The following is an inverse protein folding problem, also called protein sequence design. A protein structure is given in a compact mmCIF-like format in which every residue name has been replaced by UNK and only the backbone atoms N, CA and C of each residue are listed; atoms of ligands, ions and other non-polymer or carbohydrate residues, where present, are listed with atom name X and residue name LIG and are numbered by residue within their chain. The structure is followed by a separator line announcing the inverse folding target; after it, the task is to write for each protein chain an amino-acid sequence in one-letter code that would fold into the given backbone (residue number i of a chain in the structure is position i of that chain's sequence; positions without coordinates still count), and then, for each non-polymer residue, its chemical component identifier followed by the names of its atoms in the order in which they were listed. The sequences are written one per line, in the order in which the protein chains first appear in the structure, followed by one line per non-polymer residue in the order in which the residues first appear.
data_IF_520056053664
#
_entry.id   IF_520056053664
#
_cell.length_a   1.000
_cell.length_b   1.000
_cell.length_c   1.000
_cell.angle_alpha   90.00
_cell.angle_beta   90.00
_cell.angle_gamma   90.00
#
_symmetry.space_group_name_H-M   'P 1'
#
loop_
_entity.id
_entity.type
_entity.pdbx_description
1 polymer ?
#
# COMPACT_ATOMS: atom_id res chain seq x y z
N UNK A 1 -19.80 -9.25 11.00
CA UNK A 1 -19.38 -10.11 10.62
C UNK A 1 -19.76 -9.67 8.81
N UNK A 2 -19.10 -9.55 8.24
CA UNK A 2 -19.37 -9.74 6.39
C UNK A 2 -18.43 -10.38 6.15
N UNK A 3 -18.01 -10.67 4.80
CA UNK A 3 -17.88 -11.52 3.87
C UNK A 3 -17.18 -10.31 3.10
N UNK A 4 -16.46 -10.39 2.53
CA UNK A 4 -16.51 -9.35 0.54
C UNK A 4 -15.63 -10.01 -0.33
N UNK A 5 -16.34 -10.79 -1.41
CA UNK A 5 -15.70 -11.16 -2.49
C UNK A 5 -15.35 -10.35 -3.18
N UNK A 6 -14.05 -11.06 -4.14
CA UNK A 6 -13.54 -9.70 -5.00
C UNK A 6 -14.45 -9.30 -5.80
N UNK A 7 -15.37 -10.26 -6.65
CA UNK A 7 -16.24 -9.59 -7.76
C UNK A 7 -17.45 -8.79 -7.31
N UNK A 8 -17.65 -8.91 -6.09
CA UNK A 8 -18.50 -7.29 -5.20
C UNK A 8 -17.69 -6.11 -4.43
N UNK A 9 -16.53 -6.24 -4.53
CA UNK A 9 -15.74 -4.98 -4.40
C UNK A 9 -15.39 -3.89 -5.59
N UNK A 10 -15.67 -2.84 -5.34
CA UNK A 10 -15.44 -1.76 -6.13
C UNK A 10 -13.90 -1.46 -6.15
N UNK A 11 -12.80 -1.30 -7.05
CA UNK A 11 -11.92 -0.69 -7.10
C UNK A 11 -12.04 1.32 -6.82
N UNK A 12 -11.24 1.72 -5.67
CA UNK A 12 -11.41 3.21 -6.21
C UNK A 12 -9.89 3.26 -7.09
N UNK A 13 -10.02 3.86 -8.15
CA UNK A 13 -8.85 4.61 -8.95
C UNK A 13 -8.59 5.97 -8.41
N UNK A 14 -7.07 5.83 -8.16
CA UNK A 14 -6.33 7.62 -7.87
C UNK A 14 -4.76 7.24 -8.56
N UNK A 15 -4.72 8.76 -8.91
CA UNK A 15 -3.31 8.99 -9.74
C UNK A 15 -3.61 8.03 -10.99
N UNK A 16 -2.02 7.63 -11.54
CA UNK A 16 -2.55 7.46 -12.90
C UNK A 16 -2.11 5.82 -12.77
N UNK A 17 -3.17 5.47 -13.64
CA UNK A 17 -3.36 3.81 -13.54
C UNK A 17 -3.10 3.04 -11.69
N UNK A 18 -3.61 3.44 -10.74
CA UNK A 18 -3.38 2.95 -9.93
C UNK A 18 -4.94 2.81 -9.18
N UNK A 19 -4.80 1.71 -8.36
CA UNK A 19 -6.31 1.09 -7.75
C UNK A 19 -6.18 1.01 -6.57
N UNK A 20 -7.24 0.98 -5.75
CA UNK A 20 -7.34 0.33 -4.42
C UNK A 20 -8.18 -0.25 -3.99
N UNK A 21 -8.45 -1.12 -2.96
CA UNK A 21 -9.94 -1.70 -2.08
C UNK A 21 -9.22 -1.86 -1.11
N UNK A 22 -10.59 -1.18 0.13
CA UNK A 22 -10.38 -0.83 1.17
C UNK A 22 -11.45 -1.76 2.27
N UNK A 23 -11.17 -2.57 3.07
CA UNK A 23 -12.00 -3.36 3.70
C UNK A 23 -11.95 -2.60 5.25
N UNK A 24 -13.16 -2.82 6.11
CA UNK A 24 -12.08 -2.52 7.23
C UNK A 24 -13.00 -2.79 8.93
N UNK A 25 -12.72 -3.09 10.00
CA UNK A 25 -13.58 -3.14 11.18
C UNK A 25 -13.30 -2.07 12.03
N UNK A 26 -13.15 -2.06 13.46
CA UNK A 26 -13.68 -0.52 14.06
C UNK A 26 -11.93 -0.15 14.11
N UNK A 27 -11.10 -0.70 13.97
CA UNK A 27 -9.82 -0.38 14.31
C UNK A 27 -8.75 -1.03 13.44
N UNK A 28 -9.21 -1.67 12.55
CA UNK A 28 -8.36 -2.32 11.64
C UNK A 28 -8.40 -1.84 9.93
N UNK A 29 -7.39 -1.92 9.28
CA UNK A 29 -8.55 -1.88 8.13
C UNK A 29 -6.98 -2.43 6.83
N UNK A 30 -7.60 -3.02 6.19
CA UNK A 30 -6.80 -3.63 5.30
C UNK A 30 -7.22 -2.53 3.33
N UNK A 31 -5.93 -2.46 2.90
CA UNK A 31 -5.85 -2.46 1.53
C UNK A 31 -5.43 -2.98 0.82
N UNK A 32 -6.18 -3.17 -0.68
CA UNK A 32 -5.02 -3.71 -1.41
C UNK A 32 -5.04 -2.92 -2.86
N UNK A 33 -3.63 -2.43 -2.82
CA UNK A 33 -3.60 -1.66 -3.72
C UNK A 33 -2.40 -2.19 -5.15
N UNK A 34 -3.15 -2.02 -6.42
CA UNK A 34 -2.79 -2.26 -7.67
C UNK A 34 -1.96 -0.92 -8.46
N UNK A 35 -0.46 -0.65 -8.90
CA UNK A 35 -0.39 0.17 -9.33
C UNK A 35 0.22 -0.82 -10.78
N UNK A 36 -0.18 0.20 -11.55
CA UNK A 36 0.11 -0.46 -13.16
C UNK A 36 0.72 0.89 -14.11
N UNK A 37 1.61 1.49 -13.48
CA UNK A 37 2.17 2.56 -13.90
C UNK A 37 3.63 2.21 -13.51
N UNK A 38 4.38 1.02 -13.68
CA UNK A 38 5.84 0.79 -13.65
C UNK A 38 6.46 0.58 -14.43
N UNK A 39 7.43 0.00 -14.56
CA UNK A 39 8.73 0.66 -13.65
C UNK A 39 8.39 2.21 -13.52
N UNK A 40 8.57 2.83 -12.50
CA UNK A 40 8.95 4.17 -11.77
C UNK A 40 10.45 4.47 -12.34
N UNK A 41 10.53 5.96 -12.55
CA UNK A 41 11.95 6.70 -12.53
C UNK A 41 13.01 7.10 -11.60
N UNK A 42 11.90 7.35 -10.48
CA UNK A 42 12.16 8.25 -8.99
C UNK A 42 11.16 7.50 -8.09
N UNK A 43 11.03 7.42 -7.10
CA UNK A 43 10.57 6.87 -5.66
C UNK A 43 9.21 8.00 -6.26
N UNK A 44 8.08 7.58 -5.52
CA UNK A 44 6.95 8.40 -5.28
C UNK A 44 7.31 9.49 -3.72
N UNK A 45 6.80 10.60 -3.83
CA UNK A 45 6.83 11.61 -2.67
C UNK A 45 7.26 10.52 -1.63
N UNK A 46 7.90 11.07 -0.36
CA UNK A 46 8.03 10.89 0.70
C UNK A 46 6.65 10.94 1.49
N UNK A 47 5.76 10.51 2.14
CA UNK A 47 4.52 10.89 3.13
C UNK A 47 4.77 10.04 4.35
N UNK A 48 3.94 10.58 5.40
CA UNK A 48 3.79 9.90 6.94
C UNK A 48 2.29 10.25 7.01
N UNK A 49 2.11 9.51 8.20
CA UNK A 49 0.68 9.15 8.64
C UNK A 49 1.09 9.04 10.44
N UNK A 50 -0.34 8.92 11.01
CA UNK A 50 -0.28 8.82 12.42
C UNK A 50 -0.14 7.23 12.29
N UNK A 51 -0.88 6.48 11.07
CA UNK A 51 -1.32 5.02 11.61
C UNK A 51 -0.07 4.13 11.55
N UNK A 52 -0.06 3.49 12.16
CA UNK A 52 0.86 2.01 12.26
C UNK A 52 0.52 1.41 11.05
N UNK A 53 1.45 0.82 9.77
CA UNK A 53 1.25 -0.01 9.20
C UNK A 53 1.74 -1.32 8.77
N UNK A 54 1.55 -2.15 8.41
CA UNK A 54 2.92 -3.39 7.95
C UNK A 54 2.54 -3.23 5.81
N UNK A 55 3.25 -3.54 5.38
CA UNK A 55 2.78 -3.85 3.70
C UNK A 55 3.63 -5.07 3.63
N UNK A 56 2.55 -5.84 2.48
CA UNK A 56 3.34 -6.95 2.24
C UNK A 56 3.06 -7.05 0.51
N UNK A 57 4.07 -7.68 0.13
CA UNK A 57 4.23 -7.46 -1.48
C UNK A 57 3.63 -8.81 -2.20
N UNK A 58 2.37 -8.43 -2.36
CA UNK A 58 2.05 -9.64 -3.26
C UNK A 58 2.75 -9.89 -4.71
N UNK A 59 2.74 -9.10 -5.00
CA UNK A 59 3.37 -9.18 -6.70
C UNK A 59 3.85 -8.24 -6.75
N UNK A 60 4.87 -8.15 -8.39
CA UNK A 60 6.07 -7.38 -8.28
C UNK A 60 7.16 -6.85 -7.70
N UNK A 61 8.05 -6.02 -7.90
CA UNK A 61 9.63 -5.83 -6.97
C UNK A 61 8.85 -4.04 -6.93
N UNK A 62 10.05 -3.89 -5.74
CA UNK A 62 9.60 -1.92 -5.38
C UNK A 62 10.91 -2.29 -4.63
N UNK A 63 12.00 -0.91 -4.56
CA UNK A 63 12.49 -0.11 -3.47
C UNK A 63 11.51 0.72 -2.20
N UNK A 64 11.26 0.11 -1.19
CA UNK A 64 10.77 0.59 0.04
C UNK A 64 12.09 1.55 0.83
N UNK A 65 11.69 2.86 0.73
CA UNK A 65 12.08 3.97 1.78
C UNK A 65 11.31 4.47 2.81
N UNK A 66 11.92 4.16 3.99
CA UNK A 66 11.22 4.34 5.42
C UNK A 66 12.32 5.06 6.27
N UNK A 67 12.11 6.33 6.52
CA UNK A 67 13.28 6.97 7.83
C UNK A 67 14.33 7.16 7.32
N UNK A 68 14.84 7.02 6.02
CA UNK A 68 15.92 7.27 5.61
C UNK A 68 16.88 5.93 5.55
N UNK A 69 16.26 4.80 5.18
CA UNK A 69 16.80 3.32 4.72
C UNK A 69 15.85 2.69 3.71
N UNK A 70 16.77 2.15 3.26
CA UNK A 70 15.72 1.45 1.63
C UNK A 70 16.18 -0.08 1.92
N UNK A 71 15.17 -0.82 0.54
CA UNK A 71 15.73 -2.05 0.75
C UNK A 71 14.73 -2.40 -0.48
N UNK A 72 15.17 -2.84 -1.51
CA UNK A 72 14.30 -3.81 -2.24
C UNK A 72 13.70 -4.90 -1.98
N UNK A 73 12.04 -4.95 -1.93
CA UNK A 73 11.27 -5.72 -1.96
C UNK A 73 10.29 -6.45 -3.03
N UNK A 74 10.20 -7.98 -2.97
CA UNK A 74 9.67 -8.71 -4.07
C UNK A 74 8.51 -9.82 -3.28
N UNK A 75 7.81 -10.10 -4.08
CA UNK A 75 6.74 -11.13 -3.55
C UNK A 75 6.94 -11.79 -2.73
N UNK A 76 6.34 -11.69 -1.52
CA UNK A 76 6.85 -12.42 0.14
C UNK A 76 6.96 -11.93 0.61
N UNK A 77 7.80 -10.78 0.66
CA UNK A 77 8.32 -9.87 1.33
C UNK A 77 7.62 -9.10 2.00
N UNK A 78 7.64 -8.45 3.63
CA UNK A 78 6.79 -7.65 4.60
C UNK A 78 7.75 -6.93 5.11
N UNK A 79 6.87 -5.58 5.17
CA UNK A 79 7.99 -4.44 6.41
C UNK A 79 6.76 -3.80 6.61
N UNK A 80 7.27 -3.32 8.25
CA UNK A 80 6.73 -2.30 9.18
C UNK A 80 7.39 -1.13 9.19
N UNK A 81 5.96 -0.38 8.87
CA UNK A 81 6.10 1.23 9.22
C UNK A 81 5.26 1.71 10.39
N UNK A 82 6.57 1.96 11.46
CA UNK A 82 5.88 3.19 12.56
C UNK A 82 5.12 4.10 12.61
N UNK A 83 4.00 4.56 12.98
CA UNK A 83 3.60 6.06 12.86
C UNK A 83 4.06 7.34 12.70
N UNK A 84 4.41 7.94 12.17
CA UNK A 84 4.78 9.17 11.48
C UNK A 84 6.25 9.22 10.92
N UNK A 85 6.42 7.79 10.66
CA UNK A 85 8.10 8.21 9.72
C UNK A 85 7.76 8.06 8.63
N UNK A 86 8.41 8.86 7.68
CA UNK A 86 8.38 9.06 5.86
C UNK A 86 8.90 7.77 5.15
N UNK A 87 7.96 8.09 4.41
CA UNK A 87 8.27 6.56 3.51
C UNK A 87 7.75 7.03 2.28
N UNK A 88 8.07 5.56 1.49
CA UNK A 88 7.27 6.06 -0.12
C UNK A 88 7.77 3.88 -0.83
N UNK A 89 7.48 4.15 -2.15
CA UNK A 89 7.98 3.17 -2.76
C UNK A 89 8.17 3.76 -4.24
N UNK A 90 8.97 2.99 -4.61
CA UNK A 90 9.69 3.43 -6.31
C UNK A 90 8.95 1.62 -6.96
N UNK A 91 8.48 1.81 -7.72
CA UNK A 91 7.96 0.35 -8.49
C UNK A 91 9.39 0.04 -9.38
N UNK A 92 9.73 -1.25 -9.40
CA UNK A 92 11.09 -1.88 -10.32
C UNK A 92 10.15 -2.43 -11.60
N UNK A 93 9.02 -2.99 -11.42
CA UNK A 93 8.55 -3.79 -12.54
C UNK A 93 6.95 -2.99 -12.96
N UNK A 94 6.43 -3.12 -13.74
CA UNK A 94 5.31 -2.67 -14.93
C UNK A 94 4.31 -2.87 -13.75
N UNK A 95 3.94 -3.80 -12.98
CA UNK A 95 2.65 -3.83 -11.94
C UNK A 95 3.30 -4.12 -10.74
N UNK A 96 2.68 -3.59 -9.61
CA UNK A 96 3.07 -4.19 -8.30
C UNK A 96 1.54 -4.64 -7.34
N UNK A 97 1.69 -5.48 -6.71
CA UNK A 97 0.15 -5.16 -5.93
C UNK A 97 1.02 -5.66 -4.54
N UNK A 98 0.02 -4.42 -3.71
CA UNK A 98 0.62 -4.78 -2.20
C UNK A 98 -0.53 -4.99 -1.40
N UNK A 99 -0.70 -5.83 -0.32
CA UNK A 99 -1.59 -5.62 0.56
C UNK A 99 -0.70 -4.78 2.01
N UNK A 100 -1.82 -4.18 2.37
CA UNK A 100 -1.09 -3.13 3.72
C UNK A 100 -2.17 -3.27 4.41
N UNK A 101 -2.00 -3.33 5.77
CA UNK A 101 -2.69 -3.16 7.02
C UNK A 101 -2.19 -1.77 8.14
N UNK A 102 -3.45 -1.50 8.24
CA UNK A 102 -3.44 0.09 8.63
C UNK A 102 -4.20 0.25 10.73
N UNK A 103 -3.57 0.13 11.43
CA UNK A 103 -4.51 1.01 12.40
C UNK A 103 -3.97 2.62 13.36
N UNK A 104 -5.25 2.70 13.13
CA UNK A 104 -6.41 2.64 13.54
C UNK A 104 -6.60 3.03 11.97
N UNK A 105 -8.39 3.25 11.53
CA UNK A 105 -8.36 3.02 10.14
C UNK A 105 -8.35 4.73 9.56
N UNK A 106 -7.58 4.36 8.24
CA UNK A 106 -7.52 5.48 7.50
C UNK A 106 -8.54 6.08 6.91
N UNK A 107 -9.43 6.90 7.47
CA UNK A 107 -10.51 7.79 7.32
C UNK A 107 -10.41 8.47 5.96
N UNK A 108 -9.41 8.63 5.30
CA UNK A 108 -8.79 9.42 3.83
C UNK A 108 -8.96 8.56 2.63
N UNK A 109 -9.01 7.04 3.43
CA UNK A 109 -9.54 6.03 1.87
C UNK A 109 -11.02 5.67 2.52
N UNK A 110 -11.91 6.17 2.93
CA UNK A 110 -13.11 6.20 3.22
C UNK A 110 -14.44 6.80 2.65
N UNK A 111 -14.12 7.99 1.85
CA UNK A 111 -14.47 9.02 1.96
C UNK A 111 -14.50 8.66 0.30
#
# INVERSE_FOLDING_TARGET
MAFYKQEDMTAEVFGKRRKRVAVHTGSLMMVIFDFEDGPAAAPDPLHSHPHEQISYIVSGKVIYFIGGEQQTLEAGDMVTIPPNVPHAIQALTPTVRLADAFTPVREDFLS
#
